data_IF_508973352318
#
_entry.id   IF_508973352318
#
_cell.length_a   1.000
_cell.length_b   1.000
_cell.length_c   1.000
_cell.angle_alpha   90.00
_cell.angle_beta   90.00
_cell.angle_gamma   90.00
#
_symmetry.space_group_name_H-M   'P 1'
#
loop_
_entity.id
_entity.type
_entity.pdbx_description
1 polymer ?
#
# COMPACT_ATOMS: atom_id res chain seq x y z
N UNK A 1 -3.42 32.37 1.76
CA UNK A 1 -4.32 30.74 1.20
C UNK A 1 -5.64 31.94 0.58
N UNK A 2 -5.55 31.76 -0.52
CA UNK A 2 -6.53 32.33 -1.79
C UNK A 2 -7.54 31.84 -1.75
N UNK A 3 -8.81 32.61 -1.17
CA UNK A 3 -10.25 31.52 -1.49
C UNK A 3 -10.30 31.35 -3.02
N UNK A 4 -11.05 30.39 -3.11
CA UNK A 4 -11.44 29.90 -4.81
C UNK A 4 -12.52 31.22 -5.19
N UNK A 5 -12.33 31.03 -6.30
CA UNK A 5 -13.49 31.95 -7.50
C UNK A 5 -14.29 31.32 -7.25
N UNK A 6 -15.53 31.31 -7.45
CA UNK A 6 -16.94 31.05 -7.42
C UNK A 6 -17.09 30.77 -8.90
N UNK A 7 -16.73 30.96 -10.05
CA UNK A 7 -17.18 31.82 -11.41
C UNK A 7 -16.65 30.25 -12.15
N UNK A 8 -15.98 28.64 -11.39
CA UNK A 8 -15.86 27.82 -12.06
C UNK A 8 -15.93 26.50 -10.84
N UNK A 9 -17.21 25.68 -11.19
CA UNK A 9 -17.43 24.60 -10.53
C UNK A 9 -16.56 23.61 -11.16
N UNK A 10 -15.77 23.22 -10.77
CA UNK A 10 -14.84 22.28 -11.03
C UNK A 10 -15.23 21.39 -11.78
N UNK A 11 -15.29 20.74 -13.11
CA UNK A 11 -16.09 19.62 -13.94
C UNK A 11 -14.72 18.22 -13.09
N UNK A 12 -15.28 17.37 -12.34
CA UNK A 12 -14.44 16.22 -11.86
C UNK A 12 -14.74 15.48 -13.15
N UNK A 13 -13.57 14.44 -13.42
CA UNK A 13 -13.37 13.31 -14.21
C UNK A 13 -12.65 12.49 -13.15
N UNK A 14 -13.59 11.54 -14.10
CA UNK A 14 -12.80 10.09 -13.91
C UNK A 14 -11.61 9.63 -13.99
N UNK A 15 -10.98 9.23 -12.86
CA UNK A 15 -9.23 8.84 -13.04
C UNK A 15 -8.77 7.81 -13.86
N UNK A 16 -8.13 8.60 -14.55
CA UNK A 16 -7.46 7.17 -15.53
C UNK A 16 -5.60 6.95 -15.83
N UNK A 17 -5.22 6.29 -16.14
CA UNK A 17 -4.02 6.12 -15.73
C UNK A 17 -3.12 6.63 -17.26
N UNK A 18 -2.16 7.49 -16.81
CA UNK A 18 -1.55 8.11 -17.83
C UNK A 18 0.49 7.96 -18.05
N UNK A 19 0.55 7.11 -16.60
CA UNK A 19 1.73 6.77 -16.62
C UNK A 19 1.94 5.45 -17.24
N UNK A 20 2.94 5.30 -18.89
CA UNK A 20 2.83 4.44 -19.44
C UNK A 20 4.60 3.91 -20.30
N UNK A 21 5.41 5.35 -19.89
CA UNK A 21 6.54 5.03 -20.46
C UNK A 21 7.78 6.01 -18.92
N UNK A 22 8.78 5.94 -19.42
CA UNK A 22 9.82 6.79 -18.56
C UNK A 22 9.87 7.88 -18.75
N UNK A 23 9.52 8.66 -20.23
CA UNK A 23 9.33 10.12 -19.78
C UNK A 23 7.68 10.28 -19.41
N UNK A 24 6.95 9.15 -19.11
CA UNK A 24 5.48 9.99 -18.57
C UNK A 24 6.04 10.15 -16.92
N UNK A 25 6.70 8.92 -16.33
CA UNK A 25 7.09 9.11 -14.90
C UNK A 25 7.94 10.26 -14.42
N UNK A 26 9.04 10.39 -15.64
CA UNK A 26 9.81 12.00 -15.54
C UNK A 26 9.03 12.97 -15.27
N UNK A 27 7.88 13.36 -16.16
CA UNK A 27 7.12 14.16 -16.13
C UNK A 27 6.32 14.02 -15.11
N UNK A 28 5.48 12.99 -14.40
CA UNK A 28 4.75 13.17 -13.40
C UNK A 28 6.00 13.64 -11.83
N UNK A 29 6.92 13.29 -12.16
CA UNK A 29 8.19 13.57 -10.60
C UNK A 29 7.97 15.08 -10.81
N UNK A 30 8.18 15.56 -11.94
CA UNK A 30 7.92 17.06 -11.96
C UNK A 30 6.75 17.72 -11.60
N UNK A 31 5.64 17.22 -12.08
CA UNK A 31 4.38 17.88 -11.87
C UNK A 31 3.99 18.14 -9.90
N UNK A 32 2.84 18.99 -10.06
CA UNK A 32 2.68 19.58 -9.24
C UNK A 32 1.88 18.74 -8.04
N UNK A 33 0.80 17.37 -8.96
CA UNK A 33 0.20 16.51 -8.38
C UNK A 33 1.74 15.49 -7.37
N UNK A 34 2.67 15.11 -8.30
CA UNK A 34 3.18 14.48 -7.16
C UNK A 34 4.40 15.65 -6.08
N UNK A 35 4.50 16.89 -6.23
CA UNK A 35 4.47 17.50 -4.69
C UNK A 35 3.36 17.56 -4.24
N UNK A 36 2.45 18.09 -3.99
CA UNK A 36 1.03 17.79 -3.49
C UNK A 36 1.33 16.17 -2.93
N UNK A 37 1.37 15.20 -3.57
CA UNK A 37 1.46 13.44 -2.74
C UNK A 37 2.74 13.72 -2.19
N UNK A 38 3.32 13.84 -2.43
CA UNK A 38 5.06 13.66 -1.20
C UNK A 38 4.74 14.68 -0.07
N UNK A 39 4.59 16.05 -0.82
CA UNK A 39 4.23 16.73 0.58
C UNK A 39 3.03 16.53 1.63
N UNK A 40 1.83 16.01 1.29
CA UNK A 40 0.85 15.24 2.02
C UNK A 40 1.19 14.48 3.02
N UNK A 41 2.31 13.50 2.51
CA UNK A 41 3.14 12.16 3.33
C UNK A 41 3.84 12.53 4.03
N UNK A 42 4.39 13.58 3.49
CA UNK A 42 5.74 14.47 4.35
C UNK A 42 4.56 15.27 6.03
N UNK A 43 4.23 16.30 5.89
CA UNK A 43 2.91 16.58 6.70
C UNK A 43 2.21 15.78 7.43
N UNK A 44 1.14 14.43 7.09
CA UNK A 44 0.98 13.39 7.96
C UNK A 44 1.92 12.32 8.43
N UNK A 45 3.37 12.48 8.07
CA UNK A 45 4.43 11.78 9.07
C UNK A 45 5.05 12.82 10.34
N UNK A 46 5.11 14.02 9.98
CA UNK A 46 5.71 15.37 11.08
C UNK A 46 4.77 14.99 12.02
N UNK A 47 2.98 15.45 11.82
CA UNK A 47 1.96 15.54 12.80
C UNK A 47 1.76 14.10 13.57
N UNK A 48 2.36 12.82 13.62
CA UNK A 48 2.42 11.49 14.33
C UNK A 48 3.32 11.81 15.09
N UNK A 49 4.61 12.34 14.82
CA UNK A 49 6.02 12.34 15.73
C UNK A 49 5.77 12.40 17.08
N UNK A 50 6.36 11.09 17.82
CA UNK A 50 6.01 10.73 19.21
C UNK A 50 4.58 10.51 20.05
N UNK A 51 4.29 9.83 19.16
CA UNK A 51 2.18 9.41 19.28
C UNK A 51 2.26 8.37 18.60
N UNK A 52 1.49 7.77 20.39
CA UNK A 52 0.93 6.03 19.71
C UNK A 52 -0.40 5.63 19.22
N UNK A 53 -0.09 4.45 18.77
CA UNK A 53 -1.75 4.38 18.09
C UNK A 53 -2.72 4.34 19.06
N UNK A 54 -2.44 3.82 20.33
CA UNK A 54 -3.43 3.70 21.52
C UNK A 54 -3.57 5.34 21.80
N UNK A 55 -2.77 6.33 21.50
CA UNK A 55 -3.31 7.45 21.61
C UNK A 55 -4.07 8.00 20.56
N UNK A 56 -4.03 7.57 19.63
CA UNK A 56 -5.11 8.36 18.83
C UNK A 56 -6.33 9.33 18.76
N UNK A 57 -6.92 8.79 20.08
CA UNK A 57 -7.72 9.60 20.21
C UNK A 57 -9.20 9.07 19.70
N UNK A 58 -10.15 10.07 20.06
CA UNK A 58 -11.52 9.31 18.97
C UNK A 58 -12.11 9.92 17.91
N UNK A 59 -12.46 9.49 16.93
CA UNK A 59 -12.90 9.87 15.68
C UNK A 59 -13.74 11.13 15.48
N UNK A 60 -13.48 12.46 15.13
CA UNK A 60 -14.38 13.60 14.77
C UNK A 60 -15.35 13.01 13.70
N UNK A 61 -16.61 14.36 13.84
CA UNK A 61 -17.45 13.95 13.01
C UNK A 61 -16.93 14.21 11.70
N UNK A 62 -15.55 14.45 11.22
CA UNK A 62 -15.05 14.52 10.15
C UNK A 62 -14.45 13.35 9.48
N UNK A 63 -13.91 12.40 10.79
CA UNK A 63 -13.20 11.39 10.24
C UNK A 63 -14.15 10.15 10.42
N UNK A 64 -15.65 9.73 11.38
CA UNK A 64 -16.23 8.87 11.64
C UNK A 64 -16.67 8.54 10.31
N UNK A 65 -17.43 9.07 9.51
CA UNK A 65 -17.72 8.49 8.03
C UNK A 65 -16.88 7.56 7.79
N UNK A 66 -15.43 8.15 7.72
CA UNK A 66 -14.08 7.05 6.77
C UNK A 66 -13.97 5.97 7.78
N UNK A 67 -13.87 5.51 9.24
CA UNK A 67 -13.94 5.23 9.74
C UNK A 67 -15.31 3.86 9.40
N UNK A 68 -16.60 4.71 9.59
CA UNK A 68 -17.63 3.83 8.89
C UNK A 68 -17.29 2.77 7.55
N UNK A 69 -16.59 3.55 6.49
CA UNK A 69 -17.10 3.10 5.41
C UNK A 69 -16.14 1.99 5.31
N UNK A 70 -14.52 2.33 6.12
CA UNK A 70 -14.23 1.32 6.19
C UNK A 70 -14.37 -0.31 6.94
N UNK A 71 -15.30 -0.18 8.29
CA UNK A 71 -15.83 -0.95 8.70
C UNK A 71 -16.94 -1.75 7.97
N UNK A 72 -17.66 -1.13 6.94
CA UNK A 72 -18.50 -1.58 6.02
C UNK A 72 -17.93 -2.31 4.96
N UNK A 73 -16.52 -2.08 4.43
CA UNK A 73 -15.83 -3.32 3.75
C UNK A 73 -15.23 -4.28 4.25
N UNK A 74 -14.98 -3.79 5.64
CA UNK A 74 -14.95 -4.87 6.64
C UNK A 74 -16.04 -5.81 6.63
N UNK A 75 -16.88 -5.46 6.95
CA UNK A 75 -18.23 -6.62 6.77
C UNK A 75 -18.48 -7.14 5.19
N UNK A 76 -18.47 -6.47 4.09
CA UNK A 76 -18.06 -6.75 2.86
C UNK A 76 -16.92 -8.19 2.73
N UNK A 77 -15.74 -8.05 3.60
CA UNK A 77 -14.99 -9.01 3.38
C UNK A 77 -15.74 -10.59 4.01
N UNK A 78 -16.37 -9.84 5.45
CA UNK A 78 -16.66 -11.19 6.46
C UNK A 78 -17.63 -11.80 5.96
N UNK A 79 -18.84 -11.34 5.20
CA UNK A 79 -20.11 -11.65 4.56
C UNK A 79 -19.26 -12.80 3.08
N UNK A 80 -18.31 -12.47 2.88
CA UNK A 80 -17.86 -13.08 1.12
C UNK A 80 -16.52 -13.83 2.00
N UNK A 81 -16.85 -15.09 2.18
CA UNK A 81 -16.32 -16.10 3.06
C UNK A 81 -14.90 -17.15 2.00
N UNK A 82 -14.22 -16.99 1.75
CA UNK A 82 -13.30 -17.63 0.75
C UNK A 82 -13.76 -18.75 0.42
N UNK A 83 -13.61 -19.40 -0.68
CA UNK A 83 -14.17 -20.68 -1.44
C UNK A 83 -12.77 -21.40 -1.03
N UNK A 84 -13.49 -22.75 -0.60
CA UNK A 84 -12.22 -23.84 -0.32
C UNK A 84 -11.61 -24.54 -1.52
N UNK A 85 -10.22 -23.68 -1.66
CA UNK A 85 -9.17 -24.17 -2.45
C UNK A 85 -8.11 -24.79 -1.75
N UNK A 86 -7.84 -25.54 -1.34
CA UNK A 86 -7.01 -25.99 -0.55
C UNK A 86 -5.65 -26.62 -2.26
N UNK A 87 -6.15 -26.85 -3.11
CA UNK A 87 -4.67 -27.35 -4.31
C UNK A 87 -4.51 -26.33 -4.66
N UNK A 88 -4.96 -25.36 -4.60
CA UNK A 88 -3.66 -23.80 -4.90
C UNK A 88 -3.30 -23.38 -4.00
N UNK A 89 -2.13 -22.70 -4.50
CA UNK A 89 -1.09 -22.45 -3.53
C UNK A 89 -1.30 -20.02 -3.98
N UNK A 90 -1.98 -19.96 -4.76
CA UNK A 90 -2.41 -18.64 -5.63
C UNK A 90 -3.72 -18.11 -4.97
N UNK A 91 -3.99 -16.63 -5.40
CA UNK A 91 -5.03 -16.30 -4.49
C UNK A 91 -6.68 -16.81 -4.43
N UNK A 92 -7.36 -16.26 -3.18
CA UNK A 92 -8.35 -17.25 -3.91
C UNK A 92 -9.77 -16.65 -4.50
N UNK A 93 -10.36 -17.22 -5.62
CA UNK A 93 -10.92 -16.63 -6.29
C UNK A 93 -12.51 -15.98 -5.83
N UNK A 94 -12.36 -15.62 -4.69
CA UNK A 94 -13.72 -15.09 -3.58
C UNK A 94 -13.26 -13.73 -3.81
N UNK A 95 -11.99 -13.55 -3.97
CA UNK A 95 -11.53 -11.59 -3.79
C UNK A 95 -12.31 -10.97 -4.34
N UNK A 96 -12.64 -11.97 -6.07
CA UNK A 96 -13.42 -11.20 -7.19
C UNK A 96 -14.41 -10.78 -7.00
N UNK A 97 -15.30 -11.59 -6.05
CA UNK A 97 -16.56 -11.42 -5.79
C UNK A 97 -16.46 -10.03 -4.52
N UNK A 98 -15.88 -10.21 -3.79
CA UNK A 98 -15.28 -9.01 -2.12
C UNK A 98 -15.00 -8.05 -3.73
N UNK A 99 -14.69 -7.66 -4.33
CA UNK A 99 -13.47 -6.47 -5.13
C UNK A 99 -15.33 -5.77 -6.10
N UNK A 100 -15.77 -7.33 -6.36
CA UNK A 100 -17.47 -6.49 -7.08
C UNK A 100 -17.85 -5.66 -6.47
N UNK A 101 -17.96 -6.47 -4.65
CA UNK A 101 -19.61 -6.24 -3.89
C UNK A 101 -19.11 -5.02 -3.43
N UNK A 102 -17.29 -4.26 -3.10
CA UNK A 102 -16.88 -3.10 -2.48
C UNK A 102 -16.89 -2.02 -4.10
N UNK A 103 -17.25 -2.49 -5.27
CA UNK A 103 -17.10 -1.85 -6.16
C UNK A 103 -18.91 -1.28 -6.26
N UNK A 104 -19.69 -1.87 -6.14
CA UNK A 104 -20.53 -1.83 -6.14
C UNK A 104 -21.41 -0.78 -4.83
N UNK A 105 -20.48 -1.16 -4.07
CA UNK A 105 -21.28 -0.76 -2.67
C UNK A 105 -20.40 1.37 -2.41
N UNK A 106 -19.36 1.48 -3.16
CA UNK A 106 -18.74 2.69 -2.93
C UNK A 106 -19.36 3.64 -3.34
N UNK A 107 -19.82 4.01 -4.56
CA UNK A 107 -20.87 5.03 -4.51
C UNK A 107 -21.43 5.72 -3.19
N UNK A 108 -22.39 4.29 -2.28
CA UNK A 108 -23.47 4.70 -1.67
C UNK A 108 -22.51 5.36 -0.27
N UNK A 109 -21.37 4.34 -0.19
CA UNK A 109 -20.84 4.61 0.78
C UNK A 109 -20.29 6.02 1.35
N UNK A 110 -19.56 6.88 -0.51
CA UNK A 110 -19.40 8.20 -0.67
C UNK A 110 -20.27 8.86 -0.04
N UNK A 111 -21.56 8.38 -0.34
CA UNK A 111 -22.33 9.46 0.12
C UNK A 111 -22.90 9.54 1.95
N UNK A 112 -22.10 8.65 2.64
CA UNK A 112 -22.22 9.14 4.07
C UNK A 112 -21.12 10.49 4.25
N UNK A 113 -20.61 10.69 3.34
CA UNK A 113 -19.45 11.34 3.85
C UNK A 113 -20.19 13.01 3.98
N UNK A 114 -20.65 13.80 5.04
CA UNK A 114 -20.75 14.79 5.32
C UNK A 114 -20.23 15.97 4.34
N UNK A 115 -20.63 16.71 3.24
CA UNK A 115 -20.04 17.85 2.47
C UNK A 115 -19.35 17.58 1.17
N UNK A 116 -18.94 16.09 1.12
CA UNK A 116 -18.61 16.00 -0.04
C UNK A 116 -19.59 15.72 -1.43
N UNK A 117 -19.12 16.92 -2.53
CA UNK A 117 -19.79 17.05 -3.12
C UNK A 117 -20.60 15.59 -4.26
N UNK A 118 -21.19 15.78 -4.77
CA UNK A 118 -22.44 14.65 -5.52
C UNK A 118 -21.36 14.14 -6.79
N UNK A 119 -21.15 15.39 -7.84
CA UNK A 119 -20.12 15.58 -8.50
C UNK A 119 -18.64 15.25 -8.12
N UNK A 120 -18.20 15.03 -7.18
CA UNK A 120 -16.73 14.54 -6.90
C UNK A 120 -16.77 13.27 -6.66
N UNK A 121 -18.40 12.45 -6.36
CA UNK A 121 -17.97 11.15 -5.61
C UNK A 121 -17.60 10.54 -7.00
N UNK A 122 -17.71 10.59 -8.54
CA UNK A 122 -17.32 10.06 -9.62
C UNK A 122 -16.04 10.03 -9.72
N UNK A 123 -15.10 11.22 -9.14
CA UNK A 123 -13.43 10.74 -9.13
C UNK A 123 -12.88 10.43 -7.91
N UNK A 124 -13.51 10.40 -6.35
CA UNK A 124 -12.82 10.18 -5.63
C UNK A 124 -12.73 8.68 -5.28
N UNK A 125 -13.95 8.24 -5.80
CA UNK A 125 -14.42 6.54 -5.63
C UNK A 125 -13.98 6.08 -6.32
N UNK A 126 -13.12 6.20 -7.34
CA UNK A 126 -12.32 5.40 -8.39
C UNK A 126 -10.36 5.00 -7.48
N UNK A 127 -10.04 6.29 -6.79
CA UNK A 127 -8.97 5.80 -6.02
C UNK A 127 -9.42 4.78 -4.74
N UNK A 128 -10.48 5.02 -3.95
CA UNK A 128 -11.17 3.82 -3.19
C UNK A 128 -11.08 2.53 -3.94
N UNK A 129 -11.87 2.49 -4.93
CA UNK A 129 -12.12 1.49 -5.64
C UNK A 129 -11.06 0.43 -6.17
N UNK A 130 -9.56 0.95 -6.47
CA UNK A 130 -8.18 0.33 -6.72
C UNK A 130 -7.14 0.74 -5.23
N UNK A 131 -8.18 1.17 -4.20
CA UNK A 131 -7.24 0.86 -3.09
C UNK A 131 -6.47 -0.85 -2.75
N UNK A 132 -7.77 -2.03 -2.91
CA UNK A 132 -7.92 -3.18 -2.08
C UNK A 132 -7.12 -4.29 -2.99
N UNK A 133 -6.66 -3.78 -3.64
CA UNK A 133 -5.89 -4.75 -4.58
C UNK A 133 -6.29 -4.98 -6.25
N UNK A 134 -5.62 -6.20 -6.98
CA UNK A 134 -5.84 -6.08 -8.30
C UNK A 134 -7.24 -7.11 -8.55
N UNK A 135 -8.46 -7.73 -9.14
CA UNK A 135 -9.39 -7.86 -9.50
C UNK A 135 -9.06 -9.45 -10.22
N UNK A 136 -8.10 -9.36 -11.23
CA UNK A 136 -7.48 -10.32 -12.08
C UNK A 136 -6.65 -11.38 -11.44
N UNK A 137 -5.22 -10.46 -11.06
CA UNK A 137 -3.85 -10.65 -10.57
C UNK A 137 -4.38 -11.83 -9.25
N UNK A 138 -5.18 -11.12 -8.15
CA UNK A 138 -5.48 -11.19 -7.39
C UNK A 138 -4.11 -11.07 -6.49
N UNK A 139 -3.81 -9.75 -6.09
CA UNK A 139 -2.46 -9.29 -5.76
C UNK A 139 -2.74 -7.82 -4.98
N UNK A 140 -1.82 -7.62 -4.17
CA UNK A 140 -2.02 -5.85 -3.70
C UNK A 140 -0.42 -5.43 -3.86
N UNK A 141 -0.19 -4.59 -3.57
CA UNK A 141 0.96 -3.99 -3.18
C UNK A 141 1.24 -2.45 -2.60
N UNK A 142 2.41 -1.72 -2.66
CA UNK A 142 2.69 -0.13 -2.85
C UNK A 142 1.70 0.48 -3.46
N UNK A 143 1.59 0.10 -4.80
CA UNK A 143 0.50 1.11 -5.94
C UNK A 143 -0.80 0.99 -5.23
N UNK A 144 -1.44 0.29 -4.58
CA UNK A 144 -2.79 -0.04 -4.48
C UNK A 144 -2.86 0.88 -2.71
N UNK A 145 -1.72 0.49 -2.30
CA UNK A 145 -1.56 1.53 -0.88
C UNK A 145 -1.53 2.84 -1.17
N UNK A 146 -1.14 3.33 -2.07
CA UNK A 146 -0.85 4.59 -3.28
C UNK A 146 -1.90 5.06 -3.50
N UNK A 147 -3.08 4.60 -3.39
CA UNK A 147 -4.43 4.86 -4.08
C UNK A 147 -5.14 4.98 -3.15
N UNK A 148 -5.48 4.52 -2.05
CA UNK A 148 -6.00 4.62 -0.57
C UNK A 148 -5.22 6.02 -0.30
N UNK A 149 -3.85 6.15 0.03
CA UNK A 149 -3.48 7.52 0.24
C UNK A 149 -3.83 8.67 -0.52
N UNK A 150 -4.00 8.47 -1.92
CA UNK A 150 -4.48 9.86 -3.02
C UNK A 150 -5.70 9.91 -2.70
N UNK A 151 -6.42 8.81 -2.14
CA UNK A 151 -8.02 9.32 -1.87
C UNK A 151 -8.28 9.89 -0.57
N UNK A 152 -7.50 9.84 0.29
CA UNK A 152 -7.38 10.26 1.65
C UNK A 152 -6.77 12.12 1.40
N UNK A 153 -6.01 11.97 0.70
CA UNK A 153 -5.49 13.66 -0.09
C UNK A 153 -6.25 13.98 -0.72
N UNK A 154 -7.32 13.69 -1.50
CA UNK A 154 -8.29 14.10 -2.15
C UNK A 154 -9.45 14.70 -1.79
N UNK A 155 -9.84 13.78 -0.45
CA UNK A 155 -11.02 14.50 0.51
C UNK A 155 -10.29 15.78 1.51
N UNK A 156 -9.25 15.77 1.66
CA UNK A 156 -8.25 17.29 2.31
C UNK A 156 -8.84 17.78 1.30
N UNK A 157 -8.00 17.73 0.04
CA UNK A 157 -8.26 18.89 -1.18
C UNK A 157 -9.38 19.27 -1.04
N UNK A 158 -10.50 18.86 -0.93
CA UNK A 158 -11.95 19.22 -0.90
C UNK A 158 -12.53 19.75 0.28
N UNK A 159 -11.71 19.83 0.94
CA UNK A 159 -11.78 20.59 2.64
C UNK A 159 -12.58 19.61 3.38
N UNK A 160 -12.34 18.17 3.46
CA UNK A 160 -13.76 17.55 4.36
C UNK A 160 -12.84 16.76 5.74
N UNK A 161 -11.52 17.35 5.43
CA UNK A 161 -10.39 16.68 6.49
C UNK A 161 -9.92 18.23 6.59
N UNK A 162 -9.23 18.08 7.71
CA UNK A 162 -8.31 19.68 8.08
C UNK A 162 -7.22 18.91 8.92
N UNK A 163 -6.00 20.01 8.95
CA UNK A 163 -4.60 19.72 9.41
C UNK A 163 -4.90 19.20 10.86
N UNK A 164 -6.20 19.40 12.07
CA UNK A 164 -5.84 18.85 12.75
C UNK A 164 -6.65 17.28 12.97
N UNK A 165 -7.17 16.92 11.88
CA UNK A 165 -7.58 15.54 11.79
C UNK A 165 -6.31 15.12 11.02
N UNK A 166 -5.04 15.18 11.18
CA UNK A 166 -4.17 14.55 9.96
C UNK A 166 -3.95 13.25 11.48
N UNK A 167 -3.54 13.73 12.41
CA UNK A 167 -3.17 12.63 13.52
C UNK A 167 -3.56 11.67 13.36
N UNK A 168 -5.37 11.67 13.25
CA UNK A 168 -6.22 10.61 13.43
C UNK A 168 -6.52 9.81 11.55
N UNK A 169 -6.00 10.56 11.13
CA UNK A 169 -6.06 9.82 9.28
C UNK A 169 -5.11 8.77 9.72
N UNK A 170 -3.70 9.28 10.20
CA UNK A 170 -3.00 8.28 10.28
C UNK A 170 -2.80 7.41 11.33
N UNK A 171 -3.36 7.41 12.11
CA UNK A 171 -3.29 6.59 13.41
C UNK A 171 -4.69 5.93 13.57
N UNK A 172 -5.44 6.23 12.90
CA UNK A 172 -7.56 5.43 12.94
C UNK A 172 -7.14 5.32 12.08
N UNK A 173 -7.65 6.16 10.76
CA UNK A 173 -7.95 5.82 9.60
C UNK A 173 -7.29 5.22 8.92
N UNK A 174 -5.87 5.05 8.46
CA UNK A 174 -5.10 4.52 7.91
C UNK A 174 -4.78 3.45 8.41
N UNK A 175 -4.61 3.32 9.88
CA UNK A 175 -4.36 2.27 10.26
C UNK A 175 -5.63 0.63 10.60
N UNK A 176 -6.82 1.23 10.04
CA UNK A 176 -8.16 0.54 10.23
C UNK A 176 -8.22 0.41 8.55
N UNK A 177 -7.41 1.07 7.71
CA UNK A 177 -7.61 0.15 6.78
C UNK A 177 -6.47 -0.59 6.66
N UNK A 178 -5.48 -0.70 7.15
CA UNK A 178 -4.16 -1.46 7.36
C UNK A 178 -4.63 -2.94 7.99
N UNK A 179 -5.67 -2.65 9.18
CA UNK A 179 -6.10 -4.17 9.61
C UNK A 179 -6.97 -4.40 8.76
N UNK A 180 -7.71 -3.89 7.62
CA UNK A 180 -8.97 -4.35 6.87
C UNK A 180 -8.31 -5.38 6.05
N UNK A 181 -7.05 -4.56 5.66
CA UNK A 181 -6.13 -5.51 4.68
C UNK A 181 -5.28 -6.28 5.28
N UNK A 182 -5.02 -6.71 6.23
CA UNK A 182 -4.48 -7.72 6.39
C UNK A 182 -5.52 -8.72 7.14
N UNK A 183 -6.79 -8.76 7.07
CA UNK A 183 -7.56 -9.95 7.40
C UNK A 183 -7.98 -10.16 5.90
N UNK A 184 -7.87 -8.90 4.69
CA UNK A 184 -7.77 -9.51 2.92
C UNK A 184 -6.78 -10.49 2.48
N UNK A 185 -5.92 -9.96 3.22
CA UNK A 185 -4.71 -10.70 2.66
C UNK A 185 -4.63 -11.93 2.98
N UNK A 186 -5.11 -12.51 4.53
CA UNK A 186 -5.03 -13.32 5.14
C UNK A 186 -6.13 -14.71 4.65
N UNK A 187 -7.43 -13.63 4.39
CA UNK A 187 -8.34 -14.39 4.07
C UNK A 187 -8.33 -15.31 2.74
N UNK A 188 -8.31 -14.17 1.57
CA UNK A 188 -7.68 -14.65 0.01
C UNK A 188 -6.52 -14.57 -0.47
N UNK A 189 -5.41 -14.98 0.77
CA UNK A 189 -3.70 -15.50 0.37
C UNK A 189 -3.64 -14.67 -1.24
N UNK A 190 -3.94 -12.86 -1.06
CA UNK A 190 -3.63 -12.00 -2.11
C UNK A 190 -1.97 -12.41 -2.05
N UNK A 191 -1.88 -12.30 -3.87
CA UNK A 191 -0.56 -12.23 -4.23
C UNK A 191 0.38 -10.93 -3.60
N UNK A 192 1.64 -10.62 -3.38
CA UNK A 192 2.31 -9.55 -3.11
C UNK A 192 2.34 -9.20 -4.84
N UNK A 193 2.14 -7.86 -4.69
CA UNK A 193 2.17 -7.11 -6.25
C UNK A 193 3.52 -6.37 -6.04
N UNK A 194 4.21 -6.53 -7.67
CA UNK A 194 5.76 -5.95 -7.30
C UNK A 194 6.63 -7.14 -6.93
N UNK A 195 7.83 -7.63 -7.72
CA UNK A 195 8.47 -8.78 -7.43
C UNK A 195 9.71 -7.89 -6.74
N UNK A 196 9.82 -7.26 -5.94
CA UNK A 196 11.04 -7.11 -5.08
C UNK A 196 11.71 -8.27 -4.37
N UNK A 197 10.80 -9.85 -4.28
CA UNK A 197 10.95 -10.81 -3.84
C UNK A 197 11.54 -10.18 -2.30
N UNK A 198 12.62 -11.33 -1.74
CA UNK A 198 13.19 -10.92 -0.46
C UNK A 198 14.25 -9.89 -0.25
N UNK A 199 13.95 -8.73 -1.72
CA UNK A 199 14.82 -7.43 -1.25
C UNK A 199 13.82 -6.26 -1.03
N UNK A 200 12.17 -6.70 -0.93
CA UNK A 200 11.50 -5.91 -0.51
C UNK A 200 11.71 -5.12 0.86
N UNK A 201 10.64 -4.21 0.96
CA UNK A 201 11.37 -3.70 2.44
C UNK A 201 9.82 -5.08 2.91
N UNK A 202 8.88 -4.65 2.56
CA UNK A 202 8.05 -5.19 2.88
C UNK A 202 6.96 -6.48 1.87
N UNK A 203 6.55 -6.95 2.02
CA UNK A 203 5.71 -7.87 0.89
C UNK A 203 4.53 -7.18 0.33
N UNK A 204 3.93 -6.17 0.97
CA UNK A 204 2.58 -5.74 0.52
C UNK A 204 2.42 -4.29 0.48
N UNK A 205 3.02 -3.16 2.27
CA UNK A 205 3.07 -2.41 2.71
C UNK A 205 4.24 -1.07 2.84
N UNK A 206 4.17 -0.77 2.50
CA UNK A 206 5.78 0.42 2.34
C UNK A 206 4.99 2.04 3.97
N UNK A 207 4.09 2.90 3.69
CA UNK A 207 3.57 3.48 4.47
C UNK A 207 3.47 3.64 6.05
N UNK A 208 2.89 2.28 6.61
CA UNK A 208 3.24 1.94 7.96
C UNK A 208 4.37 1.60 8.75
N UNK A 209 5.67 1.49 7.44
CA UNK A 209 6.88 1.54 7.62
C UNK A 209 7.36 3.12 7.83
N UNK A 210 7.37 3.91 7.24
CA UNK A 210 7.67 5.41 6.86
C UNK A 210 7.02 5.98 8.06
N UNK A 211 5.62 6.15 8.13
CA UNK A 211 4.90 6.68 9.52
C UNK A 211 4.88 6.15 10.93
N UNK A 212 5.34 4.48 11.28
CA UNK A 212 5.56 3.85 12.57
C UNK A 212 6.78 3.98 12.07
N UNK A 213 8.11 4.48 11.43
CA UNK A 213 9.67 4.99 12.20
C UNK A 213 9.38 6.41 12.69
N UNK A 214 8.44 7.03 11.95
CA UNK A 214 7.62 8.53 12.14
C UNK A 214 7.31 8.69 13.54
N UNK A 215 6.70 8.07 14.22
CA UNK A 215 5.93 7.51 15.77
C UNK A 215 7.43 7.42 16.34
N UNK A 216 8.32 6.47 15.98
CA UNK A 216 9.66 6.37 16.90
C UNK A 216 10.53 7.29 16.61
N UNK A 217 10.26 8.72 16.33
CA UNK A 217 11.60 9.86 16.29
C UNK A 217 11.38 9.89 17.69
N UNK A 218 12.86 10.59 17.86
CA UNK A 218 13.21 11.13 19.00
C UNK A 218 13.13 10.18 20.15
N UNK A 219 12.56 9.14 19.75
CA UNK A 219 12.19 7.63 21.30
C UNK A 219 13.17 7.83 22.21
N UNK A 220 13.43 8.13 23.57
CA UNK A 220 13.72 7.86 24.37
C UNK A 220 14.50 6.59 24.41
N UNK A 221 13.84 5.53 24.31
CA UNK A 221 14.54 3.93 24.96
C UNK A 221 14.60 3.47 23.76
N UNK A 222 13.56 2.91 22.78
CA UNK A 222 13.72 2.03 21.92
C UNK A 222 14.42 2.61 20.80
N UNK A 223 15.12 1.59 19.60
CA UNK A 223 16.02 1.78 18.53
C UNK A 223 15.62 1.14 17.69
N UNK A 224 16.16 1.31 16.30
CA UNK A 224 15.81 0.27 15.27
C UNK A 224 16.33 -1.19 15.61
N UNK A 225 17.28 -1.80 16.11
CA UNK A 225 18.05 -2.93 16.47
C UNK A 225 16.37 -3.60 17.55
N UNK A 226 15.47 -2.81 18.42
CA UNK A 226 14.82 -3.29 19.32
C UNK A 226 13.63 -3.74 18.36
N UNK A 227 13.73 -4.40 16.92
CA UNK A 227 12.79 -5.29 16.18
C UNK A 227 13.17 -6.27 16.09
N UNK A 228 13.93 -6.96 16.68
CA UNK A 228 14.86 -8.04 16.76
C UNK A 228 14.31 -8.41 18.64
N UNK A 229 13.74 -8.05 19.05
CA UNK A 229 13.56 -8.30 20.84
C UNK A 229 11.86 -8.78 20.54
N UNK A 230 12.00 -10.03 21.12
CA UNK A 230 10.57 -10.46 21.23
C UNK A 230 9.44 -9.94 22.46
N UNK A 231 10.49 -9.47 23.42
CA UNK A 231 9.68 -8.80 24.62
C UNK A 231 8.86 -7.52 24.43
N UNK A 232 10.16 -6.84 23.61
CA UNK A 232 9.74 -5.02 23.04
C UNK A 232 8.30 -5.58 21.82
N UNK A 233 8.63 -6.51 21.14
CA UNK A 233 7.64 -6.57 19.96
C UNK A 233 6.49 -6.74 20.94
N UNK A 234 6.29 -8.00 21.85
CA UNK A 234 4.87 -8.24 22.46
C UNK A 234 4.68 -7.12 23.42
N UNK A 235 5.15 -6.67 23.98
CA UNK A 235 4.73 -4.81 24.67
C UNK A 235 4.69 -3.87 23.94
N UNK A 236 4.67 -3.42 22.81
CA UNK A 236 5.20 -2.31 21.77
C UNK A 236 4.57 -2.33 20.30
N UNK A 237 4.23 -3.55 20.05
CA UNK A 237 3.22 -3.57 19.20
C UNK A 237 1.57 -2.98 18.46
N UNK A 238 1.27 -3.14 19.85
CA UNK A 238 -0.15 -2.69 20.00
C UNK A 238 0.05 -0.93 19.75
N UNK A 239 1.52 -0.36 20.03
CA UNK A 239 1.41 1.53 20.00
C UNK A 239 2.13 2.06 19.26
N UNK A 240 2.46 0.96 18.25
CA UNK A 240 3.85 1.53 17.40
C UNK A 240 3.86 0.89 16.07
N UNK A 241 3.17 1.39 14.48
CA UNK A 241 3.07 0.84 13.72
C UNK A 241 4.07 -0.12 13.00
N UNK A 242 5.64 0.39 12.93
CA UNK A 242 6.25 -0.12 12.43
C UNK A 242 6.57 -1.47 13.30
N UNK A 243 6.38 -1.58 14.97
CA UNK A 243 6.87 -2.96 15.82
C UNK A 243 5.39 -3.58 15.41
N UNK A 244 4.06 -2.93 15.03
CA UNK A 244 3.20 -3.80 14.99
C UNK A 244 3.72 -4.61 13.20
N UNK A 245 3.68 -4.04 12.91
CA UNK A 245 4.30 -4.87 10.94
C UNK A 245 5.40 -5.84 11.46
N UNK A 246 6.49 -5.54 12.24
CA UNK A 246 7.74 -6.74 12.56
C UNK A 246 6.85 -8.09 12.93
N UNK A 247 5.56 -7.98 14.02
CA UNK A 247 5.54 -8.53 14.97
C UNK A 247 4.51 -9.21 13.80
N UNK A 248 3.82 -8.82 13.02
CA UNK A 248 2.60 -9.65 11.93
C UNK A 248 3.66 -10.03 11.03
N UNK A 249 4.79 -10.12 10.55
CA UNK A 249 5.88 -10.41 9.98
C UNK A 249 6.50 -11.78 10.62
N UNK A 250 6.76 -11.69 11.57
CA UNK A 250 7.30 -12.97 12.35
C UNK A 250 6.21 -13.72 12.41
N UNK A 251 4.76 -13.38 12.74
CA UNK A 251 3.82 -14.56 12.91
C UNK A 251 3.49 -15.31 11.68
N UNK A 252 3.70 -14.59 10.42
CA UNK A 252 3.50 -15.56 9.23
C UNK A 252 4.48 -16.14 8.54
N UNK A 253 6.18 -15.46 9.27
CA UNK A 253 6.96 -16.13 8.31
C UNK A 253 8.36 -16.57 9.40
N UNK A 254 8.06 -18.13 9.38
CA UNK A 254 9.01 -18.76 10.78
C UNK A 254 10.46 -18.62 10.64
N UNK A 255 11.25 -18.23 9.74
CA UNK A 255 12.33 -18.21 9.74
C UNK A 255 12.74 -17.01 10.66
N UNK A 256 14.48 -16.38 10.95
CA UNK A 256 14.62 -15.40 11.87
C UNK A 256 14.02 -14.19 10.62
N UNK A 257 13.74 -12.76 11.31
CA UNK A 257 14.14 -11.59 10.02
C UNK A 257 14.99 -11.50 9.00
N UNK A 258 16.28 -11.47 9.23
CA UNK A 258 16.82 -12.06 8.40
C UNK A 258 16.98 -12.51 7.30
N UNK A 259 16.67 -13.65 7.34
CA UNK A 259 16.08 -14.88 6.13
C UNK A 259 15.23 -14.29 5.12
N UNK A 260 14.17 -13.75 5.64
CA UNK A 260 12.70 -13.44 4.54
C UNK A 260 12.64 -12.28 4.51
N UNK A 261 13.20 -11.04 5.26
CA UNK A 261 12.93 -9.82 5.59
C UNK A 261 14.69 -8.82 5.46
N UNK A 262 15.53 -9.41 4.65
CA UNK A 262 17.10 -8.80 4.89
C UNK A 262 17.04 -7.45 4.93
N UNK A 263 16.15 -6.55 4.08
CA UNK A 263 16.25 -5.17 4.06
C UNK A 263 15.74 -4.80 5.05
N UNK A 264 14.51 -5.42 6.08
CA UNK A 264 14.32 -4.71 7.70
C UNK A 264 15.70 -5.08 8.51
N UNK A 265 15.89 -6.12 8.22
CA UNK A 265 17.21 -6.38 9.25
C UNK A 265 18.43 -5.83 9.15
N UNK A 266 18.84 -4.98 7.97
CA UNK A 266 19.59 -4.35 7.51
C UNK A 266 19.44 -3.09 8.27
N UNK A 267 17.80 -2.18 7.60
CA UNK A 267 17.53 -1.30 8.49
C UNK A 267 17.66 -0.96 9.59
N UNK A 268 17.35 -2.10 10.85
CA UNK A 268 17.82 -2.14 11.91
C UNK A 268 19.10 -1.89 12.44
N UNK A 269 20.10 -1.91 11.94
CA UNK A 269 21.55 -1.42 12.41
C UNK A 269 21.53 0.28 12.27
N UNK A 270 20.43 0.72 11.60
CA UNK A 270 20.74 2.43 11.73
C UNK A 270 20.52 2.63 13.16
N UNK A 271 20.93 3.64 13.69
CA UNK A 271 21.89 4.82 14.65
C UNK A 271 20.20 4.81 15.67
N UNK A 272 19.18 5.70 14.68
CA UNK A 272 18.08 6.25 15.54
C UNK A 272 17.10 6.14 14.47
N UNK A 273 16.11 6.28 15.08
CA UNK A 273 14.53 6.08 14.24
C UNK A 273 14.20 7.51 13.78
N UNK A 274 14.95 8.51 13.15
CA UNK A 274 15.17 9.88 12.81
C UNK A 274 15.83 9.42 11.23
N UNK A 275 16.86 8.65 11.33
CA UNK A 275 18.06 8.51 10.16
C UNK A 275 17.30 7.10 9.65
N UNK A 276 16.21 6.25 10.10
CA UNK A 276 15.06 5.37 9.74
C UNK A 276 14.06 6.22 8.87
N UNK A 277 13.71 7.01 9.45
CA UNK A 277 12.32 7.62 8.34
C UNK A 277 12.80 8.38 7.78
N UNK A 278 14.23 9.40 7.69
CA UNK A 278 14.87 10.27 6.41
C UNK A 278 15.23 9.19 5.77
N UNK A 279 15.56 7.72 5.62
CA UNK A 279 15.84 6.65 4.70
C UNK A 279 14.81 6.50 4.20
N UNK A 280 13.69 6.36 4.83
CA UNK A 280 12.22 5.64 4.47
C UNK A 280 11.85 6.66 3.43
N UNK A 281 11.23 8.32 3.99
CA UNK A 281 11.03 8.82 2.78
C UNK A 281 11.76 8.74 1.26
N UNK A 282 13.23 8.84 1.04
CA UNK A 282 13.92 9.03 0.15
C UNK A 282 13.65 6.99 -0.79
N UNK A 283 13.48 6.55 0.14
CA UNK A 283 12.89 4.86 -0.44
C UNK A 283 11.90 5.12 -1.20
N UNK A 284 10.85 5.41 -0.34
CA UNK A 284 9.52 5.17 -0.72
C UNK A 284 9.80 6.58 -1.92
N UNK A 285 10.29 7.91 -2.22
CA UNK A 285 10.63 8.37 -3.57
C UNK A 285 10.96 7.58 -4.65
N UNK A 286 12.02 6.58 -4.40
CA UNK A 286 12.44 5.75 -5.30
C UNK A 286 12.02 4.56 -5.65
N UNK A 287 11.56 3.94 -4.60
CA UNK A 287 10.71 2.48 -4.89
C UNK A 287 9.40 2.62 -5.00
N UNK A 288 8.74 3.64 -4.72
CA UNK A 288 7.42 3.34 -5.09
C UNK A 288 7.10 4.61 -6.04
N UNK A 289 7.61 6.46 -5.70
CA UNK A 289 7.21 7.24 -6.73
C UNK A 289 7.92 7.08 -7.83
N UNK A 290 9.32 6.15 -7.95
CA UNK A 290 9.79 6.63 -9.04
C UNK A 290 10.18 5.15 -10.18
N UNK A 291 9.16 4.48 -9.47
CA UNK A 291 9.14 2.93 -9.93
C UNK A 291 8.39 2.91 -11.34
N UNK A 292 8.50 2.42 -12.49
CA UNK A 292 7.88 2.82 -13.61
C UNK A 292 6.10 1.66 -13.08
N UNK A 293 6.90 0.33 -13.02
CA UNK A 293 6.12 -0.73 -12.49
C UNK A 293 4.78 -0.47 -11.59
N UNK A 294 5.24 0.32 -10.38
CA UNK A 294 4.31 0.75 -9.55
C UNK A 294 3.30 1.79 -9.94
N UNK A 295 4.30 3.10 -11.06
CA UNK A 295 3.38 4.27 -10.81
C UNK A 295 2.77 4.08 -12.07
N UNK A 296 2.74 3.13 -12.86
CA UNK A 296 1.84 2.61 -13.85
C UNK A 296 0.49 2.20 -13.62
N UNK A 297 0.19 2.33 -12.44
CA UNK A 297 -0.91 2.06 -11.80
C UNK A 297 -1.86 3.05 -10.99
N UNK A 298 -1.10 3.93 -11.26
CA UNK A 298 -1.48 5.73 -10.64
C UNK A 298 -2.57 5.98 -11.39
N UNK A 299 -3.47 6.67 -10.86
CA UNK A 299 -4.94 7.38 -11.42
C UNK A 299 -4.81 8.98 -11.11
N UNK A 300 -5.36 9.12 -12.10
CA UNK A 300 -4.92 10.97 -12.35
C UNK A 300 -6.24 11.58 -12.93
N UNK A 301 -7.21 12.68 -12.11
CA UNK A 301 -8.35 13.07 -12.63
C UNK A 301 -8.42 14.63 -12.07
N UNK A 302 -9.17 15.62 -12.34
CA UNK A 302 -9.14 16.61 -11.66
C UNK A 302 -9.01 17.00 -10.73
N UNK A 303 -8.74 16.65 -9.91
CA UNK A 303 -7.94 16.61 -8.25
C UNK A 303 -7.09 16.29 -8.20
N UNK A 304 -6.45 15.25 -8.56
CA UNK A 304 -5.05 14.72 -9.26
C UNK A 304 -4.72 15.00 -10.56
N UNK A 305 -3.96 15.94 -10.95
CA UNK A 305 -3.92 16.14 -12.51
C UNK A 305 -3.11 15.87 -12.99
N UNK A 306 -2.71 14.91 -14.14
CA UNK A 306 -1.24 14.16 -14.65
C UNK A 306 -0.92 15.60 -15.60
N UNK A 307 0.66 16.02 -15.62
CA UNK A 307 0.93 16.83 -16.60
C UNK A 307 0.27 16.87 -17.94
N UNK A 308 0.17 17.88 -18.58
CA UNK A 308 0.18 18.06 -20.03
C UNK A 308 1.04 18.68 -20.63
N UNK A 309 1.18 18.05 -21.63
CA UNK A 309 2.23 18.08 -22.98
C UNK A 309 2.19 19.48 -23.29
N UNK A 310 1.76 20.78 -22.84
CA UNK A 310 1.64 22.54 -22.72
C UNK A 310 2.77 22.85 -21.48
N UNK A 311 2.47 21.94 -20.09
CA UNK A 311 2.51 22.48 -19.20
C UNK A 311 4.06 21.44 -18.86
N UNK A 312 4.24 20.38 -19.66
CA UNK A 312 5.72 19.98 -19.72
C UNK A 312 6.57 20.05 -21.04
N UNK A 313 7.36 20.57 -21.93
CA UNK A 313 8.23 20.67 -22.63
C UNK A 313 8.85 18.98 -22.72
N UNK A 314 9.29 18.98 -21.73
CA UNK A 314 9.87 17.87 -21.99
C UNK A 314 8.94 16.29 -22.39
N UNK A 315 7.97 16.37 -21.74
CA UNK A 315 6.91 15.30 -22.03
C UNK A 315 6.71 15.39 -23.68
N UNK A 316 6.17 16.89 -24.20
CA UNK A 316 6.02 17.24 -25.37
C UNK A 316 6.81 16.47 -26.46
N UNK A 317 8.35 16.73 -26.19
CA UNK A 317 9.16 16.30 -27.31
C UNK A 317 9.52 14.69 -27.33
N UNK A 318 9.34 14.26 -26.07
CA UNK A 318 9.44 12.84 -25.47
C UNK A 318 8.44 11.77 -26.51
N UNK A 319 7.21 12.88 -26.61
CA UNK A 319 5.80 11.39 -27.20
C UNK A 319 6.06 12.19 -29.21
N UNK A 320 6.66 13.68 -29.28
CA UNK A 320 6.76 13.78 -30.23
C UNK A 320 8.12 13.17 -31.13
N UNK A 321 8.76 12.22 -30.68
CA UNK A 321 10.41 11.36 -30.76
C UNK A 321 9.52 10.04 -30.70
N UNK A 322 9.02 9.63 -29.61
CA UNK A 322 8.54 8.10 -29.63
C UNK A 322 7.70 7.31 -29.98
N UNK A 323 6.76 8.38 -30.19
CA UNK A 323 5.27 7.76 -30.81
C UNK A 323 4.61 7.69 -30.02
N UNK A 324 3.05 7.14 -30.16
CA UNK A 324 2.24 6.64 -29.38
C UNK A 324 2.71 5.58 -28.93
N UNK A 325 2.57 5.05 -27.59
CA UNK A 325 3.29 3.83 -27.35
C UNK A 325 2.26 2.39 -27.27
N UNK A 326 2.00 1.30 -27.75
CA UNK A 326 1.53 0.13 -27.59
C UNK A 326 0.93 -0.30 -26.57
N UNK A 327 -0.47 -0.47 -25.56
CA UNK A 327 -0.80 -1.35 -24.89
C UNK A 327 -1.04 -2.95 -24.65
N UNK A 328 -0.95 -3.40 -24.05
CA UNK A 328 -1.10 -4.97 -23.85
C UNK A 328 -2.54 -5.31 -23.50
N UNK A 329 -2.81 -6.20 -23.33
CA UNK A 329 -4.84 -6.67 -22.78
C UNK A 329 -4.86 -6.37 -21.56
N UNK A 330 -3.75 -6.17 -20.66
CA UNK A 330 -3.99 -5.38 -19.13
C UNK A 330 -3.81 -3.92 -19.02
N UNK A 331 -3.68 -3.18 -20.28
CA UNK A 331 -3.30 -1.94 -20.43
C UNK A 331 -1.57 -1.53 -20.17
N UNK A 332 -0.85 -2.37 -20.11
CA UNK A 332 0.68 -1.76 -19.82
C UNK A 332 1.69 -1.89 -21.01
N UNK A 333 2.89 -1.22 -21.55
CA UNK A 333 3.59 -0.81 -21.84
C UNK A 333 4.93 -1.95 -22.06
N UNK A 334 5.39 -2.51 -23.19
CA UNK A 334 6.49 -3.32 -22.98
C UNK A 334 7.30 -2.57 -23.73
N UNK A 335 8.59 -1.92 -23.26
CA UNK A 335 9.93 -1.34 -23.77
C UNK A 335 10.75 -2.83 -24.51
N UNK A 336 10.45 -2.76 -25.39
CA UNK A 336 11.42 -3.84 -26.04
C UNK A 336 12.88 -3.62 -25.98
N UNK A 337 13.40 -2.67 -25.24
CA UNK A 337 14.90 -2.62 -25.06
C UNK A 337 15.50 -2.76 -24.01
N UNK A 338 14.57 -3.15 -23.08
CA UNK A 338 15.24 -3.74 -21.38
C UNK A 338 15.24 -5.19 -21.76
N UNK A 339 16.37 -5.75 -22.06
CA UNK A 339 16.61 -7.15 -22.31
C UNK A 339 16.84 -7.59 -20.75
N UNK A 340 15.67 -8.32 -20.46
CA UNK A 340 15.37 -8.88 -19.09
C UNK A 340 14.01 -8.81 -18.55
N UNK A 341 13.10 -8.53 -19.49
CA UNK A 341 11.69 -7.84 -18.69
C UNK A 341 10.66 -8.20 -19.64
N UNK A 342 11.30 -8.70 -20.97
CA UNK A 342 10.45 -9.37 -22.38
C UNK A 342 9.34 -10.34 -21.91
N UNK A 343 9.22 -11.07 -20.70
CA UNK A 343 8.22 -11.44 -19.76
C UNK A 343 7.50 -10.62 -18.44
N UNK A 344 6.12 -10.94 -18.73
CA UNK A 344 5.41 -10.80 -17.42
C UNK A 344 5.72 -10.05 -16.46
N UNK A 345 5.81 -8.18 -16.89
CA UNK A 345 6.01 -7.11 -16.01
C UNK A 345 5.11 -7.15 -15.05
N UNK A 346 3.94 -7.82 -15.13
CA UNK A 346 3.14 -8.46 -13.65
C UNK A 346 4.04 -9.51 -12.83
N UNK A 347 5.32 -9.51 -12.96
CA UNK A 347 6.21 -10.94 -12.25
C UNK A 347 5.53 -12.33 -12.54
N UNK A 348 6.34 -13.19 -12.60
CA UNK A 348 6.03 -14.76 -12.05
C UNK A 348 4.80 -14.61 -10.72
N UNK A 349 3.61 -15.00 -10.76
CA UNK A 349 2.92 -15.48 -9.37
C UNK A 349 3.44 -15.76 -8.51
N UNK A 350 3.40 -14.98 -7.84
CA UNK A 350 4.65 -15.29 -6.27
C UNK A 350 3.65 -15.62 -5.11
N UNK A 351 3.41 -16.91 -4.75
CA UNK A 351 2.57 -17.46 -3.87
C UNK A 351 2.44 -16.67 -2.84
N UNK A 352 1.61 -17.07 -1.98
CA UNK A 352 0.69 -16.02 -1.05
C UNK A 352 1.54 -16.60 0.46
N UNK A 353 2.42 -15.52 1.05
CA UNK A 353 2.61 -15.95 2.45
C UNK A 353 1.72 -16.76 3.44
N UNK A 354 0.84 -16.12 3.51
CA UNK A 354 -0.38 -16.88 4.03
C UNK A 354 -0.72 -18.68 3.83
N UNK A 355 -0.54 -18.30 2.47
CA UNK A 355 -0.85 -20.31 1.87
C UNK A 355 0.06 -21.01 2.54
N UNK A 356 1.60 -20.08 2.06
CA UNK A 356 3.00 -21.09 3.20
C UNK A 356 2.47 -21.33 4.65
N UNK A 357 2.03 -20.66 5.10
CA UNK A 357 1.84 -20.24 6.67
C UNK A 357 0.73 -21.30 7.03
N UNK A 358 -0.25 -21.35 6.48
CA UNK A 358 -1.44 -22.49 6.61
C UNK A 358 -0.84 -24.06 6.74
N UNK A 359 -0.55 -24.05 5.50
CA UNK A 359 0.16 -25.30 4.94
C UNK A 359 1.39 -25.92 5.80
N UNK A 360 2.38 -25.22 6.50
CA UNK A 360 2.96 -25.25 7.93
C UNK A 360 2.33 -26.04 8.97
N UNK A 361 1.39 -25.05 9.34
CA UNK A 361 0.38 -25.85 10.20
C UNK A 361 -0.21 -26.28 10.54
N UNK A 362 -0.73 -27.11 9.20
CA UNK A 362 -1.69 -28.17 8.83
C UNK A 362 -0.48 -29.36 8.74
N UNK A 363 0.71 -29.31 8.48
CA UNK A 363 1.89 -30.23 8.59
C UNK A 363 2.29 -30.41 10.23
N UNK A 364 2.03 -29.46 10.73
CA UNK A 364 2.21 -29.98 12.44
C UNK A 364 1.38 -30.66 12.95
N UNK A 365 0.11 -30.65 12.77
CA UNK A 365 -1.08 -31.72 12.79
C UNK A 365 -1.00 -33.04 12.71
N UNK A 366 0.39 -33.27 11.45
CA UNK A 366 -0.05 -34.77 10.98
C UNK A 366 1.72 -35.18 11.81
N UNK A 367 1.27 -36.72 12.02
CA UNK A 367 2.90 -37.01 12.78
C UNK A 367 3.93 -37.56 11.26
N UNK A 368 4.70 -36.43 11.67
CA UNK A 368 6.18 -36.76 10.94
C UNK A 368 6.66 -38.05 10.82
N UNK A 369 6.75 -38.27 8.91
CA UNK A 369 7.32 -39.85 8.75
C UNK A 369 8.66 -39.65 9.71
N UNK A 370 9.17 -39.25 10.42
CA UNK A 370 10.69 -39.41 11.10
C UNK A 370 10.85 -39.84 11.95
N UNK A 371 10.01 -41.04 12.25
CA UNK A 371 10.48 -41.91 13.15
C UNK A 371 10.70 -43.57 12.40
N UNK A 372 11.44 -43.90 11.58
CA UNK A 372 11.88 -44.90 11.39
C UNK A 372 13.21 -45.01 11.61
N UNK A 373 14.08 -46.11 12.46
CA UNK A 373 15.47 -46.22 13.33
C UNK A 373 16.13 -46.87 11.63
N UNK A 374 16.83 -45.71 11.23
CA UNK A 374 17.70 -46.53 10.04
C UNK A 374 18.41 -45.73 9.29
N UNK A 375 18.14 -44.32 8.90
CA UNK A 375 19.37 -43.09 8.29
C UNK A 375 19.56 -42.04 9.01
N UNK A 376 21.08 -42.21 8.83
CA UNK A 376 22.17 -41.68 8.87
C UNK A 376 22.10 -40.35 8.34
N UNK A 377 21.93 -38.73 8.24
CA UNK A 377 22.55 -37.95 7.67
C UNK A 377 24.06 -38.08 7.56
N UNK A 378 24.17 -37.93 5.75
CA UNK A 378 25.72 -37.31 5.58
C UNK A 378 25.94 -36.11 5.81
N UNK A 379 27.05 -36.16 6.43
CA UNK A 379 27.85 -34.86 6.28
C UNK A 379 28.22 -33.96 5.06
N UNK A 380 28.31 -32.94 4.77
CA UNK A 380 29.18 -32.03 3.64
C UNK A 380 29.43 -31.10 4.45
N UNK A 381 30.80 -31.33 3.89
CA UNK A 381 31.79 -30.13 4.57
C UNK A 381 31.66 -28.87 3.75
#
# INVERSE_FOLDING_TARGET
MTTPDPSHSPSYTIPTKYILTKAHLAAFQRSKTYSEIFGFIDELNEDIVGRKLTEAGECSERTRPLIDILNSVHEIAESTPPVDNKLSRFGNPAFKTFYDKVGDASHELHTRIPGLPKEAIQEVEVYFKESWGNKQRVDYGSGMELNFLSWLLCLAKLGLVTKEDYPFLVLGVFWRYIEVMRYIQSTYWLEPAGSHGVWGLDDYHFLPFLWGSGQLRNHKYLRPKAIHDPEVLDEFSKDYMYLSCISFINSIKTASLRWHSPMLDDISAVKTWEKVNEGMKKMFVAEVLGKLPVMQHALFGSLLPFPTPQEDPELKRALEEEGQPATDEHGHIHDPSEKGWSMDCCGIPVPSAFAAAQNANTLKGVPTLSNRPGIKPIPFD
#
